data_IF_596752960272
#
_entry.id   IF_596752960272
#
_cell.length_a   1.000
_cell.length_b   1.000
_cell.length_c   1.000
_cell.angle_alpha   90.00
_cell.angle_beta   90.00
_cell.angle_gamma   90.00
#
_symmetry.space_group_name_H-M   'P 1'
#
loop_
_entity.id
_entity.type
_entity.pdbx_description
1 polymer ?
#
# COMPACT_ATOMS: atom_id res chain seq x y z
N UNK A 1 -20.38 -1.86 -4.05
CA UNK A 1 -19.66 -2.56 -5.02
C UNK A 1 -18.12 -1.71 -4.73
N UNK A 2 -17.39 -2.86 -4.40
CA UNK A 2 -15.86 -2.54 -4.24
C UNK A 2 -14.97 -2.37 -5.03
N UNK A 3 -14.55 -1.43 -5.83
CA UNK A 3 -13.32 -1.23 -6.42
C UNK A 3 -12.10 -1.54 -6.18
N UNK A 4 -11.10 -1.53 -7.12
CA UNK A 4 -10.14 -1.88 -7.00
C UNK A 4 -9.17 -0.32 -7.22
N UNK A 5 -8.09 0.02 -6.15
CA UNK A 5 -7.48 1.42 -6.32
C UNK A 5 -6.96 1.52 -7.46
N UNK A 6 -6.16 0.45 -7.91
CA UNK A 6 -5.40 0.16 -9.43
C UNK A 6 -5.74 -0.89 -10.36
N UNK A 7 -7.08 -0.78 -10.90
CA UNK A 7 -7.80 -1.44 -11.31
C UNK A 7 -6.66 -2.28 -12.88
N UNK A 8 -6.59 -1.34 -13.64
CA UNK A 8 -5.16 -1.34 -14.27
C UNK A 8 -4.02 -2.03 -13.88
N UNK A 9 -3.62 -2.79 -13.08
CA UNK A 9 -2.69 -2.70 -12.29
C UNK A 9 -0.82 -2.41 -12.82
N UNK A 10 -1.48 -1.05 -12.81
CA UNK A 10 -0.32 -0.59 -13.60
C UNK A 10 1.14 -0.67 -12.63
N UNK A 11 1.79 -0.22 -12.99
CA UNK A 11 3.58 -0.13 -12.39
C UNK A 11 3.68 1.18 -11.33
N UNK A 12 4.80 1.10 -10.66
CA UNK A 12 4.87 1.78 -9.95
C UNK A 12 4.74 3.55 -10.76
N UNK A 13 5.75 3.64 -11.87
CA UNK A 13 5.87 4.56 -12.94
C UNK A 13 4.68 5.05 -13.60
N UNK A 14 3.81 4.37 -14.36
CA UNK A 14 2.76 4.73 -14.84
C UNK A 14 1.76 4.36 -13.99
N UNK A 15 1.41 3.94 -13.14
CA UNK A 15 0.30 4.45 -11.95
C UNK A 15 0.96 6.06 -11.68
N UNK A 16 2.24 6.44 -11.69
CA UNK A 16 2.34 7.65 -11.31
C UNK A 16 1.88 9.04 -12.45
N UNK A 17 1.96 8.34 -13.41
CA UNK A 17 1.85 9.34 -14.87
C UNK A 17 0.32 9.03 -15.26
N UNK A 18 -0.53 8.38 -14.56
CA UNK A 18 -1.68 8.15 -15.30
C UNK A 18 -2.70 8.62 -14.78
N UNK A 19 -2.39 10.23 -14.64
CA UNK A 19 -3.62 11.43 -14.70
C UNK A 19 -4.03 11.02 -13.23
N UNK A 20 -4.18 10.20 -12.55
CA UNK A 20 -5.03 9.97 -11.35
C UNK A 20 -5.52 11.12 -10.35
N UNK A 21 -6.99 11.07 -10.40
CA UNK A 21 -7.42 12.29 -9.68
C UNK A 21 -6.22 11.90 -7.90
N UNK A 22 -6.29 13.34 -7.79
CA UNK A 22 -5.56 13.32 -6.05
C UNK A 22 -6.83 13.67 -5.24
N UNK A 23 -6.69 12.53 -4.42
CA UNK A 23 -8.13 12.16 -3.54
C UNK A 23 -8.22 13.44 -2.61
N UNK A 24 -9.31 13.98 -2.77
CA UNK A 24 -9.76 14.76 -1.49
C UNK A 24 -9.35 15.40 -0.67
N UNK A 25 -9.23 16.50 0.46
CA UNK A 25 -8.50 16.60 1.77
C UNK A 25 -9.32 15.66 2.42
N UNK A 26 -10.48 14.96 2.49
CA UNK A 26 -11.21 14.28 3.60
C UNK A 26 -10.72 12.85 4.12
N UNK A 27 -9.72 12.24 3.15
CA UNK A 27 -8.81 10.71 2.69
C UNK A 27 -7.90 10.60 4.62
N UNK A 28 -7.75 11.27 4.87
CA UNK A 28 -6.99 11.21 5.90
C UNK A 28 -7.40 10.22 7.27
N UNK A 29 -8.76 10.43 7.87
CA UNK A 29 -8.95 9.34 7.96
C UNK A 29 -9.43 8.04 7.50
N UNK A 30 -9.61 7.97 6.88
CA UNK A 30 -9.13 6.78 6.03
C UNK A 30 -7.72 5.98 6.08
N UNK A 31 -7.09 6.94 5.65
CA UNK A 31 -5.65 6.23 5.63
C UNK A 31 -5.12 5.66 7.00
N UNK A 32 -5.47 6.41 8.06
CA UNK A 32 -5.28 6.08 9.88
C UNK A 32 -5.87 4.88 9.74
N UNK A 33 -7.54 4.56 9.08
CA UNK A 33 -7.97 3.56 9.23
C UNK A 33 -7.31 2.13 8.38
N UNK A 34 -6.68 2.20 7.00
CA UNK A 34 -5.37 1.51 6.43
C UNK A 34 -4.38 1.18 7.48
N UNK A 35 -3.96 2.30 8.01
CA UNK A 35 -2.30 2.03 8.71
C UNK A 35 -3.25 1.24 10.49
N UNK A 36 -4.17 1.31 11.25
CA UNK A 36 -4.84 0.71 12.15
C UNK A 36 -4.65 -1.33 11.75
N UNK A 37 -5.42 -1.00 10.51
CA UNK A 37 -5.20 -2.41 10.00
C UNK A 37 -3.92 -2.98 9.93
N UNK A 38 -2.73 -1.95 9.59
CA UNK A 38 -1.85 -2.79 8.97
C UNK A 38 -1.21 -3.22 10.72
N UNK A 39 -0.77 -2.55 11.63
CA UNK A 39 -0.45 -2.38 12.65
C UNK A 39 -1.48 -3.44 13.36
N UNK A 40 -2.66 -3.72 13.19
CA UNK A 40 -3.27 -4.77 13.81
C UNK A 40 -2.96 -5.92 13.51
N UNK A 41 -2.10 -6.15 11.93
CA UNK A 41 -1.82 -7.59 11.46
C UNK A 41 -0.20 -7.59 12.24
N UNK A 42 0.30 -6.26 12.59
CA UNK A 42 1.64 -6.89 12.79
C UNK A 42 1.86 -7.46 14.37
N UNK A 43 0.99 -6.68 14.95
CA UNK A 43 0.49 -7.05 16.46
C UNK A 43 -0.06 -8.80 16.85
N UNK A 44 -0.42 -9.31 15.54
CA UNK A 44 -0.77 -10.79 15.43
C UNK A 44 0.98 -11.57 14.67
N UNK A 45 1.78 -10.53 14.89
CA UNK A 45 3.08 -11.34 14.44
C UNK A 45 3.20 -11.59 13.07
N UNK A 46 2.24 -10.71 12.35
CA UNK A 46 2.54 -11.20 10.46
C UNK A 46 2.59 -9.79 10.48
N UNK A 47 3.57 -10.17 8.77
CA UNK A 47 3.90 -8.96 7.68
C UNK A 47 2.86 -9.52 6.69
N UNK A 48 2.87 -8.16 6.16
CA UNK A 48 1.79 -7.98 4.43
C UNK A 48 3.15 -8.68 3.30
N UNK A 49 4.22 -7.66 3.54
CA UNK A 49 4.97 -7.51 2.44
C UNK A 49 4.65 -7.34 0.91
N UNK A 50 3.46 -7.11 0.67
CA UNK A 50 2.72 -6.21 -0.77
C UNK A 50 1.53 -5.45 -0.89
N UNK A 51 2.10 -4.34 0.11
CA UNK A 51 1.10 -2.99 0.56
C UNK A 51 1.59 -2.59 -0.89
N UNK A 52 0.52 -2.70 -1.87
CA UNK A 52 0.47 -1.71 -2.99
C UNK A 52 -0.73 -1.30 -3.22
N UNK A 53 -1.33 -0.05 -4.16
CA UNK A 53 -2.47 0.41 -4.50
C UNK A 53 -3.12 -1.09 -5.52
N UNK A 54 -3.20 -1.74 -5.90
CA UNK A 54 -3.35 -2.78 -6.42
C UNK A 54 -4.00 -4.30 -5.24
N UNK A 55 -3.77 -4.14 -3.98
CA UNK A 55 -4.01 -4.33 -2.62
C UNK A 55 -5.15 -3.68 -1.87
N UNK A 56 -5.54 -2.78 -2.29
CA UNK A 56 -6.48 -1.99 -1.86
C UNK A 56 -7.79 -1.55 -2.79
N UNK A 57 -8.80 -2.19 -1.73
CA UNK A 57 -10.46 -1.87 -1.83
C UNK A 57 -11.29 -0.64 -0.98
N UNK A 58 -11.96 -0.55 -2.26
CA UNK A 58 -12.77 0.61 -1.02
C UNK A 58 -14.42 -0.30 -0.97
N UNK A 59 -14.88 0.03 0.62
CA UNK A 59 -15.91 -0.54 1.25
C UNK A 59 -17.17 0.57 0.51
N UNK A 60 -18.40 0.22 0.64
CA UNK A 60 -19.71 1.21 0.31
C UNK A 60 -19.68 2.36 1.18
N UNK A 61 -18.73 2.92 2.32
CA UNK A 61 -18.21 4.06 2.65
C UNK A 61 -17.57 4.74 2.14
N UNK A 62 -16.09 4.01 1.33
CA UNK A 62 -15.49 4.41 0.73
C UNK A 62 -14.45 4.35 1.74
N UNK A 63 -14.28 3.65 2.69
CA UNK A 63 -13.24 3.19 3.82
C UNK A 63 -12.19 2.07 2.47
N UNK A 64 -10.61 2.06 2.76
CA UNK A 64 -10.01 1.18 2.43
C UNK A 64 -9.88 0.05 3.18
N UNK A 65 -9.84 -1.04 2.37
CA UNK A 65 -9.84 -2.23 2.99
C UNK A 65 -8.78 -3.10 2.12
N UNK A 66 -7.75 -3.38 3.07
CA UNK A 66 -6.56 -4.48 2.53
C UNK A 66 -6.92 -5.56 2.38
N UNK A 67 -6.43 -6.16 1.10
CA UNK A 67 -6.73 -7.23 0.35
C UNK A 67 -5.62 -8.21 0.30
N UNK A 68 -5.94 -9.44 -0.16
CA UNK A 68 -4.62 -10.24 -0.69
C UNK A 68 -3.45 -10.31 0.18
N UNK A 69 -3.85 -11.80 0.89
CA UNK A 69 -2.96 -11.71 2.01
C UNK A 69 -1.44 -13.17 1.58
N UNK A 70 -1.53 -13.32 0.62
CA UNK A 70 -0.51 -14.47 -0.06
C UNK A 70 0.60 -13.91 0.27
N UNK A 71 1.09 -12.84 0.51
CA UNK A 71 2.70 -12.84 0.62
C UNK A 71 2.91 -12.35 2.21
N UNK A 72 1.80 -12.74 3.25
CA UNK A 72 1.61 -12.45 4.18
C UNK A 72 2.83 -13.72 5.00
N UNK A 73 3.30 -13.13 6.15
CA UNK A 73 4.63 -13.97 6.78
C UNK A 73 4.76 -13.44 8.15
N UNK A 74 5.49 -14.65 8.96
CA UNK A 74 6.00 -14.11 10.06
C UNK A 74 6.80 -13.41 10.33
N UNK A 75 6.79 -12.25 11.47
CA UNK A 75 8.18 -11.60 11.55
C UNK A 75 9.36 -12.12 11.83
N UNK A 76 10.53 -11.97 11.27
CA UNK A 76 11.16 -12.57 10.93
C UNK A 76 11.81 -13.21 10.32
N UNK A 77 11.20 -14.12 9.21
CA UNK A 77 10.88 -14.93 8.14
C UNK A 77 11.85 -14.97 7.02
N UNK A 78 12.03 -15.08 6.20
CA UNK A 78 13.13 -15.04 4.59
C UNK A 78 12.08 -15.21 3.39
N UNK A 79 12.04 -14.12 3.22
CA UNK A 79 11.36 -13.91 2.10
C UNK A 79 11.55 -14.40 0.84
N UNK A 80 12.77 -14.63 0.61
CA UNK A 80 13.41 -15.67 -0.30
C UNK A 80 12.88 -17.43 -0.06
N UNK A 81 12.80 -17.73 0.83
CA UNK A 81 12.99 -19.36 0.89
C UNK A 81 11.66 -19.79 0.69
N UNK A 82 10.47 -18.46 0.57
CA UNK A 82 8.89 -18.85 0.53
C UNK A 82 8.31 -18.50 -0.56
N UNK A 83 7.17 -19.34 -1.30
CA UNK A 83 6.42 -18.92 -1.72
C UNK A 83 5.79 -18.14 -2.25
N UNK A 84 6.12 -16.52 -1.84
CA UNK A 84 5.83 -15.48 -1.41
C UNK A 84 5.73 -14.47 -2.99
N UNK A 85 4.37 -14.64 -3.60
CA UNK A 85 4.50 -14.31 -4.52
C UNK A 85 3.81 -12.54 -4.22
N UNK A 86 5.14 -11.93 -4.23
CA UNK A 86 5.31 -10.55 -4.06
C UNK A 86 5.03 -10.28 -5.67
N UNK A 87 4.20 -8.75 -5.74
CA UNK A 87 4.27 -7.68 -6.92
C UNK A 87 5.24 -7.42 -7.36
N UNK A 88 6.04 -7.86 -8.88
CA UNK A 88 7.18 -7.29 -9.42
C UNK A 88 7.13 -5.55 -9.40
N UNK A 89 8.19 -5.22 -9.54
CA UNK A 89 7.63 -3.78 -9.50
C UNK A 89 7.11 -3.10 -8.11
N UNK A 90 6.24 -3.66 -7.47
CA UNK A 90 6.34 -2.92 -6.24
C UNK A 90 6.99 -2.96 -4.87
N UNK A 91 7.93 -3.80 -4.80
CA UNK A 91 8.61 -4.18 -3.58
C UNK A 91 10.14 -4.23 -4.19
N UNK A 92 10.80 -3.65 -3.06
CA UNK A 92 12.14 -3.44 -3.08
C UNK A 92 12.94 -5.07 -3.04
N UNK A 93 13.61 -5.61 -3.91
CA UNK A 93 14.60 -6.86 -4.25
C UNK A 93 15.50 -7.14 -3.28
N UNK A 94 15.96 -6.29 -2.50
CA UNK A 94 17.31 -5.91 -1.27
C UNK A 94 16.33 -6.25 0.20
N UNK A 95 14.73 -5.89 0.06
CA UNK A 95 14.17 -6.77 1.35
C UNK A 95 13.82 -8.26 1.67
N UNK A 96 14.57 -8.81 2.30
CA UNK A 96 15.22 -10.27 2.93
C UNK A 96 14.39 -10.73 3.34
N UNK A 97 13.81 -9.99 4.30
CA UNK A 97 13.61 -10.55 5.62
C UNK A 97 11.97 -9.73 5.06
N UNK A 98 11.12 -10.55 6.71
CA UNK A 98 9.69 -9.59 6.57
C UNK A 98 9.87 -9.08 7.97
N UNK A 99 9.78 -8.01 7.85
CA UNK A 99 9.66 -6.63 8.89
C UNK A 99 8.65 -6.01 8.81
N UNK A 100 8.01 -5.46 10.23
CA UNK A 100 7.10 -4.47 9.95
C UNK A 100 7.55 -3.09 9.28
N UNK A 101 8.51 -2.67 8.86
CA UNK A 101 8.84 -1.56 8.75
C UNK A 101 8.61 -1.75 6.94
N UNK A 102 8.42 -3.11 6.60
CA UNK A 102 8.18 -3.34 4.78
C UNK A 102 6.89 -2.57 4.33
N UNK A 103 5.87 -3.06 4.99
CA UNK A 103 4.30 -2.48 5.28
C UNK A 103 4.63 -0.87 5.64
N UNK A 104 5.01 -0.21 7.03
CA UNK A 104 5.22 1.13 6.78
C UNK A 104 5.85 2.21 6.09
N UNK A 105 7.10 1.22 5.23
CA UNK A 105 7.68 1.69 4.14
C UNK A 105 6.77 2.14 3.07
N UNK A 106 6.24 1.14 2.62
CA UNK A 106 5.12 1.41 1.35
C UNK A 106 3.90 1.53 2.07
N UNK A 107 3.25 1.60 2.60
CA UNK A 107 2.24 2.78 3.29
C UNK A 107 2.19 4.26 2.70
N UNK A 108 3.56 4.32 3.81
CA UNK A 108 4.03 6.07 3.28
C UNK A 108 4.39 6.33 1.86
N UNK A 109 4.91 5.44 0.96
CA UNK A 109 4.51 5.34 -0.44
C UNK A 109 3.74 5.80 -1.12
N UNK A 110 2.49 5.10 -0.28
CA UNK A 110 1.34 4.99 -1.09
C UNK A 110 0.81 6.33 -0.49
N UNK A 111 0.33 7.19 0.95
CA UNK A 111 0.34 8.02 1.47
C UNK A 111 0.89 9.45 0.32
N UNK A 112 1.71 9.35 0.21
CA UNK A 112 2.47 10.60 -0.54
C UNK A 112 1.69 10.74 -1.72
N UNK A 113 1.92 9.02 -2.47
CA UNK A 113 0.98 9.39 -4.09
C UNK A 113 -0.43 9.54 -3.70
N UNK A 114 -1.21 9.53 -2.83
CA UNK A 114 -2.71 9.54 -2.61
C UNK A 114 -3.04 10.76 -2.03
N UNK A 115 -2.12 11.77 -1.51
CA UNK A 115 -2.66 12.78 -0.79
C UNK A 115 -1.28 13.90 -1.76
N UNK A 116 -0.33 13.67 -2.17
CA UNK A 116 0.27 14.73 -3.10
C UNK A 116 1.71 14.77 -2.02
N UNK A 117 2.60 15.39 -2.26
CA UNK A 117 3.39 15.83 -1.29
C UNK A 117 2.70 17.09 -0.96
N UNK A 118 3.29 17.85 0.25
CA UNK A 118 2.81 19.73 0.38
C UNK A 118 3.74 20.49 -0.37
N UNK A 119 4.57 20.18 -1.08
CA UNK A 119 4.95 20.62 -1.67
C UNK A 119 4.64 20.89 -3.60
N UNK A 120 4.15 19.60 -3.58
CA UNK A 120 3.30 19.69 -5.13
C UNK A 120 1.85 20.40 -5.28
N UNK A 121 1.54 21.12 -4.07
CA UNK A 121 0.47 22.04 -4.41
C UNK A 121 0.75 23.77 -4.45
N UNK A 122 2.12 23.58 -4.56
CA UNK A 122 2.09 25.10 -4.70
C UNK A 122 2.90 25.22 -6.44
N UNK A 123 3.19 24.18 -6.98
CA UNK A 123 3.17 24.49 -8.86
C UNK A 123 2.44 24.66 -9.80
N UNK A 124 1.19 25.17 -9.46
CA UNK A 124 -0.15 25.37 -9.77
C UNK A 124 -0.81 27.00 -9.34
N UNK A 125 0.11 27.76 -9.41
CA UNK A 125 0.07 29.64 -9.21
C UNK A 125 0.59 30.41 -10.94
#
# INVERSE_FOLDING_TARGET
>A
MHVKFNPEHLNKNMFRESGRELIPEGMNDRLEGLRAGILHLHSLGLVHNDINPSNIMFDEDGNFILIDFDSCRRIGENLHETDAGRTWAWHDPDVKIALPKNDLDAFEDLRIWMVGSPDERSNFE
#
